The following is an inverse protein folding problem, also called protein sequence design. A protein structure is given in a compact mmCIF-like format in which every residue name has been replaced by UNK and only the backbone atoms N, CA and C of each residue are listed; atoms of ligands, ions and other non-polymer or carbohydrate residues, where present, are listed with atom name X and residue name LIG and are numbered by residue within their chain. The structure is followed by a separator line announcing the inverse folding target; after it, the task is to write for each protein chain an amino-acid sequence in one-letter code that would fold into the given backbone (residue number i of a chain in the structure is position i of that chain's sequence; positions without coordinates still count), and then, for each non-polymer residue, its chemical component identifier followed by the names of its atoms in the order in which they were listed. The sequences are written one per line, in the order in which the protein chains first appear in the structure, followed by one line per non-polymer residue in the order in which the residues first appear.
data_IF_807391597141
#
_entry.id   IF_807391597141
#
_cell.length_a   1.000
_cell.length_b   1.000
_cell.length_c   1.000
_cell.angle_alpha   90.00
_cell.angle_beta   90.00
_cell.angle_gamma   90.00
#
_symmetry.space_group_name_H-M   'P 1'
#
loop_
_entity.id
_entity.type
_entity.pdbx_description
1 polymer ?
#
# COMPACT_ATOMS: atom_id res chain seq x y z
N UNK A 1 11.22 8.61 3.50
CA UNK A 1 10.55 7.34 3.27
C UNK A 1 9.70 8.19 1.60
N UNK A 2 8.46 9.17 1.54
CA UNK A 2 7.77 9.10 0.33
C UNK A 2 8.57 9.35 -0.65
N UNK A 3 9.64 10.52 -0.28
CA UNK A 3 10.37 10.78 -1.54
C UNK A 3 11.32 9.82 -2.23
N UNK A 4 11.79 8.79 -1.20
CA UNK A 4 12.50 7.99 -1.70
C UNK A 4 11.97 6.71 -2.90
N UNK A 5 10.69 6.53 -2.19
CA UNK A 5 10.10 5.89 -3.06
C UNK A 5 9.13 6.14 -4.25
N UNK A 6 8.94 7.76 -4.13
CA UNK A 6 8.69 8.27 -5.75
C UNK A 6 10.05 8.37 -6.43
N UNK A 7 10.72 8.74 -6.31
CA UNK A 7 12.46 8.56 -6.63
C UNK A 7 12.54 7.33 -7.90
N UNK A 8 11.82 5.94 -7.04
CA UNK A 8 12.12 5.20 -7.16
C UNK A 8 10.63 4.31 -8.54
N UNK A 9 9.66 5.32 -8.19
CA UNK A 9 8.60 4.79 -8.67
C UNK A 9 8.90 5.61 -10.11
N UNK A 10 9.41 7.22 -10.21
CA UNK A 10 9.36 7.77 -11.26
C UNK A 10 10.54 6.56 -12.54
N UNK A 11 12.07 6.36 -11.65
CA UNK A 11 12.83 5.91 -12.14
C UNK A 11 12.04 4.28 -12.74
N UNK A 12 11.31 3.84 -12.68
CA UNK A 12 10.82 2.42 -12.75
C UNK A 12 9.52 2.71 -13.99
N UNK A 13 8.54 4.11 -13.87
CA UNK A 13 7.95 4.32 -15.14
C UNK A 13 8.09 5.23 -16.37
N UNK A 14 9.97 5.57 -16.08
CA UNK A 14 10.03 6.71 -16.68
C UNK A 14 9.14 8.16 -17.13
N UNK A 15 8.30 8.02 -16.07
CA UNK A 15 7.12 9.28 -15.94
C UNK A 15 8.00 10.75 -15.76
N UNK A 16 7.56 11.60 -16.90
CA UNK A 16 7.54 13.24 -16.84
C UNK A 16 6.88 13.66 -15.88
N UNK A 17 7.10 14.55 -14.88
CA UNK A 17 6.00 14.60 -14.26
C UNK A 17 6.66 16.14 -13.87
N UNK A 18 6.03 17.11 -13.99
CA UNK A 18 5.99 18.33 -13.75
C UNK A 18 5.58 18.70 -11.82
N UNK A 19 5.78 19.64 -11.74
CA UNK A 19 6.39 20.26 -9.97
C UNK A 19 4.97 19.66 -9.33
N UNK A 20 3.70 20.57 -10.09
CA UNK A 20 2.44 20.55 -9.43
C UNK A 20 1.47 19.34 -9.32
N UNK A 21 2.25 18.77 -10.85
CA UNK A 21 1.63 16.96 -10.34
C UNK A 21 2.42 16.40 -9.38
N UNK A 22 3.37 16.36 -9.42
CA UNK A 22 4.47 15.99 -8.18
C UNK A 22 4.26 15.88 -6.82
N UNK A 23 3.36 17.42 -6.88
CA UNK A 23 3.10 17.49 -5.30
C UNK A 23 1.85 16.98 -4.79
N UNK A 24 0.76 16.90 -5.80
CA UNK A 24 -0.46 15.79 -5.74
C UNK A 24 -0.21 14.65 -5.61
N UNK A 25 0.39 14.31 -6.49
CA UNK A 25 0.84 12.53 -6.24
C UNK A 25 1.85 12.31 -4.86
N UNK A 26 2.37 13.15 -4.48
CA UNK A 26 3.45 13.03 -2.79
C UNK A 26 1.98 13.25 -1.60
N UNK A 27 1.43 14.07 -1.71
CA UNK A 27 0.08 14.12 -1.23
C UNK A 27 -1.08 12.71 -1.18
N UNK A 28 -1.53 12.66 -2.17
CA UNK A 28 -1.86 11.19 -2.23
C UNK A 28 -1.38 10.16 -1.66
N UNK A 29 -0.26 10.03 -2.11
CA UNK A 29 0.96 9.06 -1.59
C UNK A 29 0.84 9.13 -0.09
N UNK A 30 1.00 10.51 1.03
CA UNK A 30 1.05 10.73 1.85
C UNK A 30 -0.59 9.42 2.43
N UNK A 31 -2.03 10.03 2.12
CA UNK A 31 -2.45 9.67 2.41
C UNK A 31 -2.69 8.22 2.07
N UNK A 32 -2.78 7.49 1.62
CA UNK A 32 -2.26 5.99 1.15
C UNK A 32 -1.83 5.64 2.07
N UNK A 33 -0.56 6.19 2.20
CA UNK A 33 0.30 5.40 3.42
C UNK A 33 -0.19 5.59 4.69
N UNK A 34 -1.43 6.53 4.90
CA UNK A 34 -1.65 6.51 6.47
C UNK A 34 -2.58 5.62 6.25
N UNK A 35 -3.60 5.54 5.02
CA UNK A 35 -4.86 4.42 5.41
C UNK A 35 -3.60 2.72 5.09
N UNK A 36 -2.95 2.81 4.84
CA UNK A 36 -1.83 1.37 4.81
C UNK A 36 -1.99 1.01 6.29
N UNK A 37 -1.30 2.28 6.81
CA UNK A 37 -0.74 2.17 8.31
C UNK A 37 -1.88 1.83 9.11
N UNK A 38 -3.07 2.55 8.90
CA UNK A 38 -4.32 1.69 9.78
C UNK A 38 -4.70 0.62 9.74
N UNK A 39 -4.46 0.29 8.38
CA UNK A 39 -5.03 -1.15 7.98
C UNK A 39 -4.06 -2.16 8.21
N UNK A 40 -2.63 -1.82 9.08
CA UNK A 40 -1.42 -2.69 9.24
C UNK A 40 -1.75 -2.97 10.68
N UNK A 41 -2.38 -2.22 11.53
CA UNK A 41 -2.15 -2.81 12.88
C UNK A 41 -3.33 -3.56 12.79
N UNK A 42 -4.31 -4.10 12.37
CA UNK A 42 -5.03 -5.07 11.69
C UNK A 42 -5.01 -5.97 11.12
N UNK A 43 -3.87 -6.12 10.46
CA UNK A 43 -3.10 -7.66 9.57
C UNK A 43 -2.57 -8.21 10.62
N UNK A 44 -3.64 -9.24 10.95
CA UNK A 44 -3.75 -10.54 11.18
C UNK A 44 -4.48 -12.06 10.67
N UNK A 45 -4.58 -13.04 10.72
CA UNK A 45 -5.50 -13.72 10.23
C UNK A 45 -6.99 -13.14 11.33
N UNK A 46 -7.72 -12.30 10.28
CA UNK A 46 -8.88 -11.83 10.95
C UNK A 46 -10.14 -12.36 10.92
N UNK A 47 -10.31 -13.46 9.77
CA UNK A 47 -11.22 -14.26 9.09
C UNK A 47 -11.20 -15.70 10.40
N UNK A 48 -9.98 -15.99 10.40
CA UNK A 48 -10.01 -17.29 11.17
C UNK A 48 -9.93 -18.56 10.47
N UNK A 49 -9.27 -18.18 9.21
CA UNK A 49 -9.20 -19.31 8.20
C UNK A 49 -7.86 -20.06 8.42
N UNK A 50 -6.78 -19.54 9.13
CA UNK A 50 -5.68 -20.23 8.88
C UNK A 50 -4.75 -19.57 8.09
N UNK A 51 -5.38 -18.36 7.54
CA UNK A 51 -4.37 -17.74 5.75
C UNK A 51 -4.30 -16.41 5.91
N UNK A 52 -3.74 -15.65 5.16
CA UNK A 52 -3.74 -14.38 5.34
C UNK A 52 -3.87 -13.94 3.81
N UNK A 53 -4.85 -13.24 3.44
CA UNK A 53 -5.59 -12.66 2.11
C UNK A 53 -6.09 -11.71 1.56
N UNK A 54 -6.33 -11.39 0.53
CA UNK A 54 -6.88 -10.35 0.31
C UNK A 54 -8.41 -10.03 0.90
N UNK A 55 -9.04 -11.00 1.67
CA UNK A 55 -10.39 -10.99 2.49
C UNK A 55 -10.21 -10.54 4.24
N UNK A 56 -8.64 -10.97 4.28
CA UNK A 56 -8.37 -10.24 5.96
C UNK A 56 -7.64 -9.00 5.90
N UNK A 57 -7.78 -8.31 4.30
CA UNK A 57 -7.19 -6.88 4.33
C UNK A 57 -8.44 -6.15 4.31
N UNK A 58 -9.46 -6.90 3.63
CA UNK A 58 -10.85 -6.02 3.41
C UNK A 58 -11.06 -5.90 4.88
N UNK A 59 -11.13 -6.98 5.47
CA UNK A 59 -11.78 -6.97 7.15
C UNK A 59 -11.02 -5.79 7.73
N UNK A 60 -9.58 -5.96 7.86
CA UNK A 60 -8.67 -5.12 8.83
C UNK A 60 -9.10 -4.02 7.93
N UNK A 61 -9.32 -3.37 6.92
CA UNK A 61 -9.82 -2.16 6.53
C UNK A 61 -10.93 -1.70 6.95
N UNK A 62 -11.61 -2.91 7.44
CA UNK A 62 -13.10 -2.12 7.64
C UNK A 62 -12.90 -2.00 9.59
N UNK A 63 -12.37 -3.13 10.49
CA UNK A 63 -11.76 -2.34 11.68
C UNK A 63 -10.80 -1.57 11.67
N UNK A 64 -10.16 -0.71 10.78
CA UNK A 64 -9.26 0.17 10.82
C UNK A 64 -10.66 1.53 11.00
N UNK A 65 -11.60 1.02 10.59
CA UNK A 65 -12.92 2.09 10.24
C UNK A 65 -12.91 2.94 8.60
N UNK A 66 -12.00 1.69 7.83
CA UNK A 66 -12.02 2.71 6.44
C UNK A 66 -13.18 1.51 5.46
N UNK A 67 -14.02 2.30 5.11
CA UNK A 67 -14.84 1.44 4.25
C UNK A 67 -13.69 1.03 2.64
N UNK A 68 -13.77 -0.02 3.07
CA UNK A 68 -13.51 -0.67 1.53
C UNK A 68 -13.83 -0.38 0.30
N UNK A 69 -14.84 -0.34 -0.17
CA UNK A 69 -15.43 0.37 -1.32
C UNK A 69 -15.25 1.81 -1.35
N UNK A 70 -14.67 2.76 -0.28
CA UNK A 70 -14.58 4.03 -0.41
C UNK A 70 -12.91 4.19 -0.74
N UNK A 71 -12.29 3.15 -0.66
CA UNK A 71 -10.66 3.41 -1.36
C UNK A 71 -10.25 3.15 -2.50
N UNK A 72 -9.66 4.67 -2.92
CA UNK A 72 -9.47 4.49 -4.17
C UNK A 72 -8.61 2.99 -5.38
N UNK A 73 -9.22 2.90 -6.63
CA UNK A 73 -8.99 1.18 -6.81
C UNK A 73 -7.29 0.75 -6.98
N UNK A 74 -6.65 2.03 -7.21
CA UNK A 74 -5.20 2.28 -7.46
C UNK A 74 -4.66 1.52 -5.98
N UNK A 75 -5.18 2.30 -4.70
CA UNK A 75 -4.99 1.79 -3.39
C UNK A 75 -5.45 0.67 -3.08
N UNK A 76 -6.37 0.28 -3.50
CA UNK A 76 -7.07 -0.93 -3.29
C UNK A 76 -5.70 -1.95 -4.19
N UNK A 77 -5.87 -2.00 -5.15
CA UNK A 77 -4.35 -2.31 -5.66
C UNK A 77 -3.23 -2.82 -4.98
N UNK A 78 -3.29 -2.20 -4.58
CA UNK A 78 -1.83 -1.42 -3.89
C UNK A 78 -1.44 -2.05 -2.25
N UNK A 79 -2.64 -2.00 -1.65
CA UNK A 79 -2.28 -2.87 -0.68
C UNK A 79 -2.94 -4.53 -0.88
N UNK A 80 -3.42 -4.94 -1.48
CA UNK A 80 -3.31 -6.35 -1.86
C UNK A 80 -1.98 -6.68 -2.19
N UNK A 81 -1.39 -6.37 -3.58
CA UNK A 81 0.33 -6.29 -3.47
C UNK A 81 0.94 -6.20 -2.58
N UNK A 82 0.88 -5.07 -1.62
CA UNK A 82 1.47 -5.25 -0.37
C UNK A 82 1.18 -6.06 1.02
N UNK A 83 0.04 -6.49 0.76
CA UNK A 83 0.18 -7.83 1.36
C UNK A 83 0.54 -9.29 1.02
N UNK A 84 0.22 -9.54 -0.70
CA UNK A 84 0.98 -10.63 -0.83
C UNK A 84 2.36 -10.41 -0.86
N UNK A 85 2.92 -9.23 -0.35
CA UNK A 85 4.27 -9.07 -0.28
C UNK A 85 4.72 -9.63 1.21
N UNK A 86 3.88 -8.73 2.37
CA UNK A 86 3.63 -8.83 3.23
C UNK A 86 3.50 -10.75 4.22
N UNK A 87 2.73 -11.51 3.38
CA UNK A 87 2.53 -12.94 3.36
C UNK A 87 4.39 -13.55 3.69
N UNK A 88 5.13 -13.39 2.43
CA UNK A 88 6.71 -13.53 2.61
C UNK A 88 7.56 -13.97 3.89
N UNK A 89 6.73 -12.41 4.87
CA UNK A 89 7.90 -12.32 5.65
C UNK A 89 6.85 -13.06 7.13
N UNK A 90 5.90 -13.47 7.30
CA UNK A 90 5.15 -14.03 8.56
C UNK A 90 5.37 -14.64 9.10
N UNK A 91 6.16 -15.85 8.47
CA UNK A 91 6.45 -17.23 8.71
C UNK A 91 7.08 -17.08 9.87
N UNK A 92 7.03 -15.97 11.25
CA UNK A 92 7.99 -15.64 12.72
C UNK A 92 6.56 -14.78 13.54
N UNK A 93 6.04 -16.04 14.41
CA UNK A 93 4.92 -14.75 15.09
C UNK A 93 5.21 -13.83 15.86
N UNK A 94 6.36 -13.42 16.40
CA UNK A 94 6.97 -11.98 16.72
C UNK A 94 7.58 -10.87 16.11
N UNK A 95 8.74 -11.33 15.65
CA UNK A 95 9.54 -10.77 14.88
C UNK A 95 8.93 -10.16 13.37
N UNK A 96 8.23 -11.03 12.88
CA UNK A 96 7.55 -10.63 11.50
C UNK A 96 6.79 -9.83 11.50
N UNK A 97 5.91 -9.55 12.67
CA UNK A 97 4.84 -8.18 12.36
C UNK A 97 5.92 -7.10 12.48
N UNK A 98 7.00 -6.54 13.21
CA UNK A 98 7.69 -5.57 12.91
C UNK A 98 8.30 -5.50 12.19
N UNK A 99 8.63 -6.18 11.14
CA UNK A 99 9.09 -6.16 9.33
C UNK A 99 7.79 -5.53 8.72
N UNK A 100 6.72 -7.13 8.84
CA UNK A 100 5.19 -6.73 7.82
C UNK A 100 5.21 -5.61 7.97
N UNK A 101 4.94 -5.00 8.98
CA UNK A 101 3.98 -3.15 8.62
C UNK A 101 4.63 -2.06 8.19
N UNK A 102 6.35 -2.33 8.35
CA UNK A 102 7.24 -1.28 7.02
C UNK A 102 7.19 -1.63 5.84
N UNK A 103 7.12 -3.24 5.82
CA UNK A 103 7.06 -3.84 4.17
C UNK A 103 6.07 -3.86 4.07
N UNK A 104 4.37 -4.10 4.11
CA UNK A 104 3.51 -3.74 3.86
C UNK A 104 3.01 -2.53 3.24
N UNK A 105 3.57 -1.15 4.24
CA UNK A 105 3.46 0.17 4.20
C UNK A 105 4.40 0.73 2.95
N UNK A 106 5.25 0.53 2.77
CA UNK A 106 6.06 0.92 1.87
C UNK A 106 5.78 -0.13 0.34
N UNK A 107 5.47 -0.98 0.20
CA UNK A 107 5.18 -1.98 -0.90
C UNK A 107 4.29 -1.12 -1.44
N UNK A 108 3.06 -1.01 -0.53
CA UNK A 108 1.88 -0.59 -0.89
C UNK A 108 2.03 0.66 -1.44
N UNK A 109 2.69 1.50 -0.88
CA UNK A 109 2.96 3.01 -1.36
C UNK A 109 3.84 3.12 -2.66
N UNK A 110 4.61 2.27 -2.88
CA UNK A 110 5.50 2.21 -4.32
C UNK A 110 4.32 1.60 -5.16
N UNK A 111 3.92 0.51 -5.29
CA UNK A 111 2.50 -0.11 -5.86
C UNK A 111 1.70 1.35 -6.51
N UNK A 112 1.33 1.95 -5.14
CA UNK A 112 0.22 2.96 -5.72
C UNK A 112 1.08 4.31 -6.29
N UNK A 113 2.18 4.61 -6.13
CA UNK A 113 2.83 5.49 -6.59
C UNK A 113 3.20 5.27 -8.57
N UNK A 114 3.66 3.93 -8.50
CA UNK A 114 3.81 2.86 -9.75
C UNK A 114 2.02 2.85 -10.87
N UNK A 115 1.14 3.03 -10.27
CA UNK A 115 0.43 3.15 -10.35
C UNK A 115 -0.57 3.86 -10.96
N UNK A 116 -0.35 5.61 -9.93
CA UNK A 116 -0.83 6.95 -10.44
C UNK A 116 0.67 7.25 -11.63
N UNK A 117 1.45 6.91 -11.39
CA UNK A 117 2.35 7.41 -12.63
C UNK A 117 2.34 6.96 -14.05
N UNK A 118 1.84 5.58 -13.97
CA UNK A 118 1.53 4.90 -15.31
C UNK A 118 0.55 5.29 -15.67
N UNK A 119 -0.60 5.68 -14.96
CA UNK A 119 -1.84 6.63 -15.12
C UNK A 119 -1.42 7.96 -16.18
N UNK A 120 -0.71 8.82 -15.66
CA UNK A 120 -0.15 9.97 -16.05
C UNK A 120 0.74 9.66 -17.38
N UNK A 121 1.26 8.85 -17.72
CA UNK A 121 2.25 8.22 -18.63
C UNK A 121 1.18 7.64 -20.09
N UNK A 122 0.50 8.12 -19.92
CA UNK A 122 -0.70 7.65 -21.31
C UNK A 122 -1.92 8.50 -21.82
N UNK A 123 -0.89 10.23 -21.84
CA UNK A 123 -1.68 10.74 -22.82
C UNK A 123 -0.33 11.10 -23.48
#
# INVERSE_FOLDING_TARGET
MVHQIYERAIKETGAAVDSEAAGKIKEATRSAITTARRISLYLTDVNGDGKFDGDDIKLAAEKAGVAWDKIDPDLKTALLAGGAAGIGVNFIPFVGQAIAIPAFVGTSAYFYLVAKLRGIGKN
#
